data_IF_152746657586
#
_entry.id   IF_152746657586
#
_cell.length_a   1.000
_cell.length_b   1.000
_cell.length_c   1.000
_cell.angle_alpha   90.00
_cell.angle_beta   90.00
_cell.angle_gamma   90.00
#
_symmetry.space_group_name_H-M   'P 1'
#
loop_
_entity.id
_entity.type
_entity.pdbx_description
1 polymer ?
#
# COMPACT_ATOMS: atom_id res chain seq x y z
N UNK A 1 6.78 12.53 17.39
CA UNK A 1 5.57 11.31 17.17
C UNK A 1 5.71 10.48 15.91
N UNK A 2 4.97 9.42 15.99
CA UNK A 2 4.96 8.11 15.53
C UNK A 2 3.80 8.63 13.69
N UNK A 3 4.94 8.06 13.09
CA UNK A 3 4.03 8.11 11.59
C UNK A 3 3.06 6.96 11.40
N UNK A 4 2.21 7.81 11.00
CA UNK A 4 0.74 6.27 10.86
C UNK A 4 0.59 5.87 9.25
N UNK A 5 0.79 4.67 9.25
CA UNK A 5 0.60 3.41 8.20
C UNK A 5 -1.12 2.85 7.90
N UNK A 6 -1.31 3.40 6.67
CA UNK A 6 -2.78 2.38 6.53
C UNK A 6 -2.27 1.43 5.60
N UNK A 7 -3.08 0.24 6.14
CA UNK A 7 -2.90 -1.02 5.60
C UNK A 7 -3.84 -1.35 5.03
N UNK A 8 -4.44 -2.15 3.88
CA UNK A 8 -5.63 -2.21 3.14
C UNK A 8 -5.49 -3.73 2.64
N UNK A 9 -6.06 -4.56 2.70
CA UNK A 9 -5.91 -6.08 2.47
C UNK A 9 -7.41 -6.83 3.01
N UNK A 10 -7.82 -7.50 1.91
CA UNK A 10 -8.96 -8.27 1.98
C UNK A 10 -8.65 -9.62 2.89
N UNK A 11 -7.32 -10.17 2.55
CA UNK A 11 -7.20 -10.92 3.25
C UNK A 11 -6.73 -11.02 4.85
N UNK A 12 -7.66 -11.42 5.92
CA UNK A 12 -7.66 -11.00 7.24
C UNK A 12 -6.59 -10.96 7.76
N UNK A 13 -5.83 -13.02 7.73
CA UNK A 13 -4.56 -13.47 8.32
C UNK A 13 -3.48 -12.31 7.94
N UNK A 14 -3.47 -12.10 6.75
CA UNK A 14 -2.09 -11.20 6.10
C UNK A 14 -2.15 -9.94 6.71
N UNK A 15 -3.34 -9.23 6.84
CA UNK A 15 -3.70 -8.02 7.57
C UNK A 15 -3.17 -8.00 8.92
N UNK A 16 -3.21 -8.96 9.48
CA UNK A 16 -2.82 -8.90 10.30
C UNK A 16 -1.92 -8.89 11.08
N UNK A 17 -0.75 -9.85 10.29
CA UNK A 17 0.32 -9.96 10.55
C UNK A 17 1.38 -8.87 9.90
N UNK A 18 0.41 -8.06 8.73
CA UNK A 18 1.37 -7.08 8.21
C UNK A 18 1.08 -5.84 9.84
N UNK A 19 0.13 -5.66 10.23
CA UNK A 19 -0.04 -4.76 11.06
C UNK A 19 0.88 -5.06 12.45
N UNK A 20 0.98 -6.21 12.65
CA UNK A 20 1.99 -6.77 13.41
C UNK A 20 3.72 -6.34 13.19
N UNK A 21 3.68 -6.73 12.02
CA UNK A 21 4.88 -6.33 11.99
C UNK A 21 5.40 -4.59 11.45
N UNK A 22 4.62 -4.26 10.88
CA UNK A 22 4.89 -2.74 11.14
C UNK A 22 4.97 -1.98 12.01
N UNK A 23 3.83 -2.54 13.04
CA UNK A 23 4.31 -1.91 14.54
C UNK A 23 5.09 -2.27 15.26
N UNK A 24 5.62 -3.41 14.62
CA UNK A 24 7.20 -3.33 15.72
C UNK A 24 8.22 -3.08 14.99
N UNK A 25 7.83 -2.32 13.68
CA UNK A 25 8.73 -1.20 13.38
C UNK A 25 8.58 0.11 14.04
N UNK A 26 8.04 0.52 14.76
CA UNK A 26 7.57 1.91 16.12
C UNK A 26 6.64 2.93 14.87
N UNK A 27 5.71 2.27 14.06
CA UNK A 27 4.96 3.35 13.75
C UNK A 27 3.24 2.70 14.05
N UNK A 28 2.40 3.92 13.62
CA UNK A 28 1.13 3.24 14.22
C UNK A 28 0.53 2.72 12.67
N UNK A 29 -0.60 2.05 13.42
CA UNK A 29 -1.02 1.43 12.03
C UNK A 29 -2.80 1.23 12.23
N UNK A 30 -2.92 1.74 10.84
CA UNK A 30 -4.80 1.71 10.79
C UNK A 30 -4.88 0.65 9.62
N UNK A 31 -6.15 -0.06 9.65
CA UNK A 31 -6.26 -0.98 9.17
C UNK A 31 -7.28 -1.05 8.57
N UNK A 32 -7.62 -1.59 6.83
CA UNK A 32 -9.16 -1.55 6.11
C UNK A 32 -8.94 -3.16 5.77
N UNK A 33 -10.11 -3.74 5.49
CA UNK A 33 -10.41 -4.68 5.01
C UNK A 33 -10.76 -4.96 3.75
N UNK A 34 -10.91 -3.47 3.02
CA UNK A 34 -10.95 -3.46 1.48
C UNK A 34 -11.31 -2.33 0.87
N UNK A 35 -11.56 -2.08 -0.32
CA UNK A 35 -11.15 -0.88 -0.73
C UNK A 35 -12.53 0.29 -0.04
N UNK A 36 -13.34 0.01 -0.02
CA UNK A 36 -14.74 0.32 0.64
C UNK A 36 -14.23 1.24 1.89
N UNK A 37 -13.84 0.23 2.82
CA UNK A 37 -13.58 0.55 4.06
C UNK A 37 -12.72 1.62 4.08
N UNK A 38 -11.45 1.35 3.29
CA UNK A 38 -10.19 2.41 3.11
C UNK A 38 -10.76 3.72 3.10
N UNK A 39 -11.76 3.87 1.67
CA UNK A 39 -12.10 5.23 1.06
C UNK A 39 -12.48 5.53 2.42
N UNK A 40 -14.10 4.93 3.49
CA UNK A 40 -14.13 5.72 4.02
C UNK A 40 -12.93 6.60 5.67
N UNK A 41 -12.27 5.42 5.46
CA UNK A 41 -11.58 6.06 6.33
C UNK A 41 -10.68 7.34 5.87
N UNK A 42 -10.06 7.46 4.86
CA UNK A 42 -9.19 8.57 4.39
C UNK A 42 -10.28 10.15 4.29
N UNK A 43 -11.73 9.49 3.95
CA UNK A 43 -12.01 11.10 4.36
C UNK A 43 -11.74 11.80 5.64
N UNK A 44 -11.36 11.08 6.67
CA UNK A 44 -11.41 11.88 7.89
C UNK A 44 -10.19 11.60 8.25
N UNK A 45 -9.14 10.59 7.92
CA UNK A 45 -7.59 10.83 8.54
C UNK A 45 -6.57 10.38 7.02
N UNK A 46 -5.32 11.01 7.35
CA UNK A 46 -4.67 11.35 6.39
C UNK A 46 -3.68 10.27 6.78
N UNK A 47 -3.40 9.20 6.68
CA UNK A 47 -2.19 8.50 7.15
C UNK A 47 -0.92 8.97 6.08
N UNK A 48 0.56 8.76 6.90
CA UNK A 48 2.01 8.96 6.43
C UNK A 48 1.90 8.44 5.41
N UNK A 49 1.91 7.07 5.13
CA UNK A 49 2.19 6.33 4.33
C UNK A 49 0.83 5.24 4.05
N UNK A 50 0.49 4.69 2.59
CA UNK A 50 -0.08 3.66 2.71
C UNK A 50 0.31 2.34 2.22
N UNK A 51 -0.38 1.13 2.39
CA UNK A 51 0.32 0.02 2.22
C UNK A 51 -1.18 -1.00 0.92
N UNK A 52 -1.08 -1.14 -0.13
CA UNK A 52 -2.52 -1.69 -0.44
C UNK A 52 -2.37 -2.68 -1.32
N UNK A 53 -3.52 -3.60 -1.09
CA UNK A 53 -3.74 -4.96 -1.74
C UNK A 53 -3.66 -4.92 -3.20
N UNK A 54 -3.21 -4.91 -4.09
CA UNK A 54 -3.57 -5.03 -5.62
C UNK A 54 -4.95 -5.30 -5.89
N UNK A 55 -5.32 -6.50 -5.47
CA UNK A 55 -6.98 -6.95 -5.88
C UNK A 55 -7.51 -6.88 -4.49
N UNK A 56 -8.87 -6.32 -4.77
CA UNK A 56 -9.36 -6.72 -3.02
C UNK A 56 -11.28 -6.84 -3.99
N UNK A 57 -11.78 -6.19 -3.76
CA UNK A 57 -13.27 -6.15 -4.64
C UNK A 57 -13.28 -6.42 -5.92
N UNK A 58 -12.34 -5.90 -6.69
CA UNK A 58 -12.20 -5.61 -8.37
C UNK A 58 -10.55 -5.98 -8.18
N UNK A 59 -10.44 -6.69 -9.51
CA UNK A 59 -8.93 -7.11 -10.15
C UNK A 59 -8.03 -5.65 -9.98
N UNK A 60 -8.77 -4.31 -10.24
CA UNK A 60 -7.94 -3.26 -9.61
C UNK A 60 -7.85 -1.93 -8.80
N UNK A 61 -9.00 -3.17 -7.58
CA UNK A 61 -9.16 -1.77 -6.22
C UNK A 61 -7.88 -1.16 -5.79
N UNK A 62 -7.05 -1.88 -5.96
CA UNK A 62 -5.48 -1.59 -5.41
C UNK A 62 -5.44 -0.22 -6.19
N UNK A 63 -5.40 -0.27 -7.29
CA UNK A 63 -5.00 0.96 -8.71
C UNK A 63 -6.39 2.50 -8.18
N UNK A 64 -7.59 1.91 -7.86
CA UNK A 64 -8.26 2.55 -8.09
C UNK A 64 -8.36 3.55 -6.48
N UNK A 65 -7.87 2.95 -5.55
CA UNK A 65 -7.78 3.33 -3.93
C UNK A 65 -6.58 4.08 -3.48
N UNK A 66 -5.41 3.83 -4.41
CA UNK A 66 -4.54 4.46 -4.73
C UNK A 66 -4.02 5.84 -5.15
N UNK A 67 -5.30 5.81 -6.65
CA UNK A 67 -5.42 6.67 -7.36
C UNK A 67 -6.48 8.30 -6.45
N UNK A 68 -7.21 7.38 -5.63
CA UNK A 68 -8.34 8.34 -5.05
C UNK A 68 -7.73 8.77 -3.58
N UNK A 69 -6.42 8.30 -3.09
CA UNK A 69 -5.53 8.75 -1.80
C UNK A 69 -4.70 10.21 -1.98
N UNK A 70 -4.24 9.37 -3.57
CA UNK A 70 -3.16 10.79 -4.28
C UNK A 70 -4.00 11.66 -4.16
N UNK A 71 -5.21 11.76 -4.89
CA UNK A 71 -5.93 12.79 -5.52
C UNK A 71 -6.13 13.57 -4.35
N UNK A 72 -6.77 13.19 -3.03
CA UNK A 72 -6.93 13.75 -1.69
C UNK A 72 -5.62 14.32 -0.86
N UNK A 73 -4.63 13.45 -1.03
CA UNK A 73 -3.34 13.34 -0.22
C UNK A 73 -2.32 13.40 -1.21
N UNK A 74 -1.82 14.23 -2.03
CA UNK A 74 -0.79 14.16 -3.32
C UNK A 74 0.64 13.69 -3.00
N UNK A 75 0.57 14.37 -0.91
CA UNK A 75 1.96 13.73 -0.29
C UNK A 75 2.01 12.62 0.11
N UNK A 76 0.95 11.85 -0.09
CA UNK A 76 1.00 10.60 0.94
C UNK A 76 1.88 9.39 -0.15
N UNK A 77 2.91 8.86 0.38
CA UNK A 77 3.87 8.02 -0.76
C UNK A 77 2.70 6.29 -0.19
N UNK A 78 2.46 5.66 -1.27
CA UNK A 78 1.95 4.55 -1.77
C UNK A 78 2.31 3.40 -2.23
N UNK A 79 2.69 2.08 -1.98
CA UNK A 79 3.15 1.01 -1.79
C UNK A 79 1.64 0.31 -2.37
N UNK A 80 2.09 -0.80 -3.19
CA UNK A 80 1.05 -1.80 -3.65
C UNK A 80 1.55 -3.07 -3.36
N UNK A 81 1.44 -3.89 -2.56
CA UNK A 81 1.87 -5.13 -2.72
C UNK A 81 0.89 -5.48 -3.10
N UNK A 82 1.32 -7.15 -3.91
CA UNK A 82 0.55 -8.16 -4.68
C UNK A 82 1.58 -9.61 -4.94
N UNK A 83 0.53 -10.56 -5.01
CA UNK A 83 1.62 -12.12 -4.81
C UNK A 83 1.27 -12.36 -6.34
N UNK A 84 0.88 -11.62 -6.92
CA UNK A 84 0.97 -12.54 -8.52
C UNK A 84 2.11 -11.85 -9.41
N UNK A 85 2.79 -10.85 -9.29
CA UNK A 85 4.13 -10.85 -10.18
C UNK A 85 4.95 -11.86 -10.67
N UNK A 86 5.41 -12.95 -10.04
CA UNK A 86 5.88 -13.53 -10.82
C UNK A 86 5.18 -14.39 -10.79
N UNK A 87 3.64 -15.14 -10.94
CA UNK A 87 3.10 -16.17 -11.68
C UNK A 87 2.80 -15.59 -13.10
N UNK A 88 2.56 -14.05 -12.88
CA UNK A 88 1.98 -13.47 -14.71
C UNK A 88 3.09 -12.67 -14.97
N UNK A 89 4.24 -12.87 -14.62
CA UNK A 89 5.47 -12.10 -15.09
C UNK A 89 5.41 -10.73 -15.73
N UNK A 90 4.30 -9.94 -15.08
CA UNK A 90 4.53 -9.07 -14.69
C UNK A 90 5.85 -7.91 -13.66
N UNK A 91 6.14 -7.08 -14.47
CA UNK A 91 7.43 -6.36 -14.58
C UNK A 91 6.62 -5.10 -14.21
N UNK A 92 6.42 -4.40 -13.03
CA UNK A 92 6.22 -2.88 -12.77
C UNK A 92 7.28 -1.98 -12.95
N UNK A 93 8.54 -2.39 -12.85
CA UNK A 93 9.93 -1.56 -12.54
C UNK A 93 9.95 -1.26 -14.51
N UNK A 94 9.61 -2.14 -15.07
CA UNK A 94 9.85 -1.88 -16.40
C UNK A 94 8.86 -1.23 -17.84
N UNK A 95 7.68 -0.79 -16.91
CA UNK A 95 6.62 -0.28 -17.39
C UNK A 95 6.85 1.52 -17.39
N UNK A 96 7.04 1.93 -18.90
CA UNK A 96 7.07 3.27 -18.54
C UNK A 96 6.09 4.00 -19.85
N UNK A 97 5.18 3.15 -20.00
CA UNK A 97 4.11 3.64 -20.78
C UNK A 97 3.21 4.81 -20.32
N UNK A 98 2.11 5.24 -21.22
CA UNK A 98 1.73 6.38 -21.10
C UNK A 98 0.07 5.59 -19.74
N UNK A 99 0.15 4.47 -19.81
CA UNK A 99 -1.11 3.65 -18.70
C UNK A 99 -0.47 3.65 -17.60
N UNK A 100 0.92 4.03 -17.44
CA UNK A 100 1.47 3.97 -15.86
C UNK A 100 0.76 5.40 -15.36
N UNK A 101 0.52 6.46 -16.23
CA UNK A 101 0.14 7.85 -15.39
C UNK A 101 -0.58 7.80 -14.75
N UNK A 102 -1.42 7.60 -14.82
CA UNK A 102 -2.98 6.91 -14.20
C UNK A 102 -2.31 5.95 -12.89
N UNK A 103 -1.64 5.41 -12.80
CA UNK A 103 -0.60 4.53 -11.49
C UNK A 103 -0.58 5.54 -11.16
N UNK A 104 -1.20 5.62 -9.41
CA UNK A 104 -0.20 6.74 -8.03
C UNK A 104 0.26 5.95 -6.95
N UNK A 105 0.87 4.56 -7.17
CA UNK A 105 1.56 4.05 -6.32
C UNK A 105 3.73 4.55 -6.47
N UNK A 106 3.84 4.88 -5.60
CA UNK A 106 5.38 4.85 -5.33
C UNK A 106 6.52 3.65 -5.41
N UNK A 107 5.27 2.61 -5.24
CA UNK A 107 6.49 1.56 -4.84
C UNK A 107 5.32 0.13 -5.49
N UNK A 108 6.36 -1.17 -5.70
CA UNK A 108 5.35 -1.93 -6.24
C UNK A 108 5.95 -3.04 -5.12
N UNK A 109 5.76 -4.03 -4.05
CA UNK A 109 6.22 -5.09 -3.71
C UNK A 109 5.52 -6.63 -3.42
N UNK A 110 6.45 -7.21 -3.60
CA UNK A 110 6.04 -8.86 -3.50
C UNK A 110 5.61 -8.80 -2.00
N UNK A 111 4.04 -9.34 -1.68
CA UNK A 111 3.39 -9.62 -0.47
C UNK A 111 4.49 -10.85 0.52
N UNK A 112 5.25 -11.35 -0.49
CA UNK A 112 6.67 -12.07 0.44
C UNK A 112 7.85 -11.57 0.81
N UNK A 113 8.16 -10.43 0.63
CA UNK A 113 9.05 -9.50 1.18
C UNK A 113 9.51 -9.66 2.55
N UNK A 114 10.77 -9.60 2.21
CA UNK A 114 11.23 -9.66 4.20
C UNK A 114 10.93 -8.37 4.85
N UNK A 115 10.61 -8.38 6.46
CA UNK A 115 10.38 -7.41 7.57
C UNK A 115 11.42 -6.76 7.29
N UNK A 116 12.51 -6.91 7.06
CA UNK A 116 13.76 -5.69 7.17
C UNK A 116 14.03 -4.96 6.00
N UNK A 117 13.03 -5.50 5.17
CA UNK A 117 13.63 -5.08 3.42
C UNK A 117 11.95 -4.21 3.11
N UNK A 118 10.94 -4.74 3.96
CA UNK A 118 9.62 -3.70 4.18
C UNK A 118 10.06 -2.89 5.00
N UNK A 119 10.67 -2.57 6.19
CA UNK A 119 11.11 -1.45 7.41
C UNK A 119 11.93 -0.91 6.24
N UNK A 120 12.82 -1.15 5.54
CA UNK A 120 13.74 -0.03 4.70
C UNK A 120 12.96 0.50 3.58
N UNK A 121 12.28 -0.30 2.91
CA UNK A 121 11.30 1.12 1.85
C UNK A 121 10.46 1.54 2.54
N UNK A 122 9.74 0.98 3.94
CA UNK A 122 8.86 2.59 4.67
C UNK A 122 9.47 3.65 5.23
N UNK A 123 10.92 3.19 5.35
CA UNK A 123 11.73 4.46 6.23
C UNK A 123 12.23 5.71 4.72
N UNK A 124 12.68 4.94 3.60
CA UNK A 124 12.86 5.65 2.37
C UNK A 124 12.02 6.33 2.03
N UNK A 125 10.85 5.81 1.92
CA UNK A 125 9.35 6.80 1.39
C UNK A 125 9.01 8.15 2.58
N UNK A 126 9.56 7.22 3.66
CA UNK A 126 8.42 8.34 4.79
C UNK A 126 10.37 9.66 4.54
N UNK A 127 11.49 9.35 4.01
CA UNK A 127 12.67 10.25 4.60
C UNK A 127 12.90 10.15 5.84
N UNK A 128 13.45 8.82 6.85
CA UNK A 128 13.45 8.79 8.06
C UNK A 128 14.61 8.01 8.08
#
# INVERSE_FOLDING_TARGET
>A
MKKTILIVDDDVDYLFQMRLKVEQFGFEVITADGQKEAETIIETVKPDLAILDLMMETDDSGFILAYKIKRKYPDVPIIIATAVTAETGMTFESNHDESQQWIKADLFLDKGIRADQLHREINKLLKI
#
